data_IF_389329590758
#
_entry.id   IF_389329590758
#
_cell.length_a   1.000
_cell.length_b   1.000
_cell.length_c   1.000
_cell.angle_alpha   90.00
_cell.angle_beta   90.00
_cell.angle_gamma   90.00
#
_symmetry.space_group_name_H-M   'P 1'
#
loop_
_entity.id
_entity.type
_entity.pdbx_description
1 polymer ?
2 non-polymer ?
3 water ?
#
# COMPACT_ATOMS: atom_id res chain seq x y z
N UNK A 4 -22.81 8.03 1.10
CA UNK A 4 -23.72 7.82 2.22
C UNK A 4 -23.28 6.95 3.36
N UNK A 5 -22.06 6.70 3.63
CA UNK A 5 -21.92 6.25 5.04
C UNK A 5 -20.71 6.94 5.65
N UNK A 6 -20.11 6.23 6.55
CA UNK A 6 -18.79 6.58 7.04
C UNK A 6 -18.20 7.76 6.22
N UNK A 7 -17.76 8.84 6.88
CA UNK A 7 -17.09 9.97 6.18
C UNK A 7 -15.61 9.81 6.35
N UNK A 8 -14.85 10.34 5.46
CA UNK A 8 -13.46 10.14 5.63
C UNK A 8 -12.71 11.46 5.51
N UNK A 9 -11.57 11.55 6.17
CA UNK A 9 -10.88 12.78 5.90
C UNK A 9 -9.70 12.39 4.97
N UNK A 10 -9.22 13.22 4.03
CA UNK A 10 -8.04 12.86 3.18
C UNK A 10 -6.87 13.86 3.38
N UNK A 11 -5.90 13.44 4.17
CA UNK A 11 -4.77 14.30 4.40
C UNK A 11 -3.96 14.21 3.12
N UNK A 12 -3.24 15.28 2.81
CA UNK A 12 -2.42 15.31 1.61
C UNK A 12 -3.19 15.63 0.34
N UNK A 13 -4.37 16.23 0.56
CA UNK A 13 -5.34 16.55 -0.50
C UNK A 13 -4.97 17.12 -1.86
N UNK A 14 -3.77 17.65 -2.00
CA UNK A 14 -3.33 18.13 -3.30
C UNK A 14 -2.12 17.36 -3.78
N UNK A 15 -1.66 16.39 -2.99
CA UNK A 15 -0.55 15.56 -3.42
C UNK A 15 -1.02 14.48 -4.42
N UNK A 16 -0.09 13.81 -5.09
CA UNK A 16 -0.44 12.79 -6.07
C UNK A 16 -1.41 11.81 -5.56
N UNK A 17 -1.25 11.37 -4.33
CA UNK A 17 -2.19 10.42 -3.75
C UNK A 17 -3.52 10.97 -3.24
N UNK A 18 -3.54 12.15 -2.61
CA UNK A 18 -4.80 12.72 -2.09
C UNK A 18 -5.87 12.99 -3.18
N UNK A 19 -5.50 13.35 -4.38
CA UNK A 19 -6.55 13.56 -5.35
C UNK A 19 -7.34 12.29 -5.70
N UNK A 20 -6.52 11.29 -5.99
CA UNK A 20 -6.95 9.96 -6.42
C UNK A 20 -7.73 9.48 -5.30
N UNK A 21 -7.37 9.95 -4.14
CA UNK A 21 -8.05 9.39 -3.01
C UNK A 21 -9.42 10.02 -2.91
N UNK A 22 -9.59 11.19 -3.52
CA UNK A 22 -10.87 11.86 -3.42
C UNK A 22 -11.78 11.24 -4.41
N UNK A 23 -11.25 11.14 -5.62
CA UNK A 23 -12.02 10.44 -6.63
C UNK A 23 -12.34 9.08 -6.10
N UNK A 24 -11.35 8.29 -5.69
CA UNK A 24 -11.76 6.97 -5.22
C UNK A 24 -12.86 6.96 -4.19
N UNK A 25 -12.94 8.02 -3.37
CA UNK A 25 -13.87 8.02 -2.25
C UNK A 25 -15.28 8.29 -2.69
N UNK A 26 -15.46 9.37 -3.44
CA UNK A 26 -16.79 9.69 -3.99
C UNK A 26 -17.35 8.42 -4.69
N UNK A 27 -16.81 8.16 -5.88
CA UNK A 27 -16.95 6.89 -6.56
C UNK A 27 -17.23 5.68 -5.63
N UNK A 28 -16.54 5.53 -4.53
CA UNK A 28 -16.96 4.37 -3.75
C UNK A 28 -18.27 4.63 -3.05
N UNK A 29 -19.05 3.59 -2.91
CA UNK A 29 -20.35 3.70 -2.28
C UNK A 29 -20.29 3.21 -0.85
N UNK A 30 -21.01 3.89 0.02
CA UNK A 30 -21.02 3.42 1.39
C UNK A 30 -19.95 4.23 2.08
N UNK A 31 -19.45 5.26 1.39
CA UNK A 31 -18.46 6.16 1.92
C UNK A 31 -18.75 7.63 1.51
N UNK A 32 -18.74 8.56 2.47
CA UNK A 32 -18.88 9.97 2.16
C UNK A 32 -17.57 10.68 2.48
N UNK A 33 -17.37 11.77 1.75
CA UNK A 33 -16.20 12.61 1.91
C UNK A 33 -16.39 13.67 2.99
N UNK A 34 -15.99 13.40 4.24
CA UNK A 34 -16.13 14.38 5.32
C UNK A 34 -15.13 15.55 5.27
N UNK A 35 -13.82 15.29 5.30
CA UNK A 35 -12.89 16.43 5.33
C UNK A 35 -11.77 16.32 4.36
N UNK A 36 -11.14 17.44 4.03
CA UNK A 36 -10.07 17.44 3.06
C UNK A 36 -8.92 18.32 3.49
N UNK A 37 -7.95 17.67 4.11
CA UNK A 37 -6.86 18.44 4.56
C UNK A 37 -5.70 18.63 3.64
N UNK A 38 -5.00 19.71 3.93
CA UNK A 38 -3.76 20.04 3.27
C UNK A 38 -2.96 20.76 4.36
N UNK A 39 -1.72 21.14 4.16
CA UNK A 39 -1.14 21.79 5.32
C UNK A 39 -1.30 23.30 5.15
N UNK A 40 -1.27 24.06 6.25
CA UNK A 40 -1.37 25.55 6.19
C UNK A 40 -0.14 26.31 5.61
N UNK A 41 -0.32 27.05 4.51
CA UNK A 41 0.81 27.66 3.84
C UNK A 41 0.77 27.45 2.32
N UNK A 42 0.19 26.34 1.88
CA UNK A 42 0.02 26.06 0.45
C UNK A 42 -1.07 26.99 -0.06
N UNK A 43 -1.37 26.91 -1.35
CA UNK A 43 -2.43 27.71 -1.98
C UNK A 43 -3.77 27.13 -1.51
N UNK A 44 -3.64 26.28 -0.49
CA UNK A 44 -4.74 25.48 0.07
C UNK A 44 -5.78 25.32 -1.06
N UNK A 45 -5.16 24.96 -2.18
CA UNK A 45 -5.78 24.70 -3.50
C UNK A 45 -7.32 24.62 -3.42
N UNK A 46 -7.92 25.80 -3.65
CA UNK A 46 -9.38 26.02 -3.67
C UNK A 46 -10.13 24.94 -2.87
N UNK A 47 -10.58 25.37 -1.70
CA UNK A 47 -11.32 24.50 -0.78
C UNK A 47 -12.05 23.40 -1.55
N UNK A 48 -11.28 22.33 -1.69
CA UNK A 48 -11.67 21.03 -2.29
C UNK A 48 -12.40 21.10 -3.63
N UNK A 49 -13.23 20.05 -3.64
CA UNK A 49 -14.19 19.65 -4.68
C UNK A 49 -13.48 18.88 -5.77
N UNK A 50 -14.13 18.92 -6.90
CA UNK A 50 -13.54 18.44 -8.11
C UNK A 50 -12.39 19.39 -8.34
N UNK A 51 -12.40 20.39 -7.44
CA UNK A 51 -11.35 21.39 -7.40
C UNK A 51 -10.10 20.60 -7.66
N UNK A 52 -9.79 19.86 -6.64
CA UNK A 52 -8.63 19.00 -6.62
C UNK A 52 -8.84 17.76 -7.47
N UNK A 53 -9.54 16.83 -6.90
CA UNK A 53 -9.80 15.52 -7.51
C UNK A 53 -10.54 15.62 -8.86
N UNK A 54 -10.30 16.71 -9.58
CA UNK A 54 -10.92 16.95 -10.91
C UNK A 54 -12.41 16.54 -10.99
N UNK A 55 -12.99 16.30 -9.81
CA UNK A 55 -14.39 15.84 -9.65
C UNK A 55 -15.39 17.02 -9.72
N UNK A 56 -16.49 16.82 -8.99
CA UNK A 56 -17.63 17.77 -8.92
C UNK A 56 -17.21 19.11 -8.29
N UNK A 57 -17.68 19.32 -7.07
CA UNK A 57 -17.41 20.56 -6.31
C UNK A 57 -17.41 20.28 -4.80
N UNK A 58 -18.45 19.59 -4.37
CA UNK A 58 -18.65 19.17 -2.97
C UNK A 58 -18.55 20.33 -1.99
N UNK A 59 -19.62 20.61 -1.28
CA UNK A 59 -19.54 21.64 -0.23
C UNK A 59 -18.37 21.30 0.73
N UNK A 60 -17.62 20.24 0.37
CA UNK A 60 -16.43 19.77 1.14
C UNK A 60 -15.21 20.52 0.63
N UNK A 61 -14.71 21.35 1.50
CA UNK A 61 -13.66 22.29 1.18
C UNK A 61 -12.37 22.03 2.02
N UNK A 62 -11.24 22.08 1.33
CA UNK A 62 -9.99 21.72 1.98
C UNK A 62 -9.64 22.60 3.19
N UNK A 63 -8.94 22.01 4.15
CA UNK A 63 -8.65 22.77 5.33
C UNK A 63 -7.21 22.59 5.78
N UNK A 64 -6.94 23.06 7.01
CA UNK A 64 -5.62 23.04 7.67
C UNK A 64 -5.82 22.69 9.14
N UNK A 65 -7.05 22.55 9.60
CA UNK A 65 -7.21 22.26 11.00
C UNK A 65 -7.90 21.00 11.47
N UNK A 66 -7.09 20.10 11.99
CA UNK A 66 -7.59 18.90 12.60
C UNK A 66 -8.78 19.04 13.52
N UNK A 67 -8.76 20.03 14.39
CA UNK A 67 -9.85 20.10 15.36
C UNK A 67 -11.05 20.74 14.67
N UNK A 68 -10.70 21.48 13.64
CA UNK A 68 -11.69 22.13 12.82
C UNK A 68 -12.73 21.16 12.19
N UNK A 69 -12.35 19.91 11.99
CA UNK A 69 -13.11 18.96 11.20
C UNK A 69 -13.51 17.78 12.00
N UNK A 70 -13.03 17.76 13.23
CA UNK A 70 -13.20 16.59 14.08
C UNK A 70 -14.52 15.86 14.04
N UNK A 71 -15.57 16.64 13.81
CA UNK A 71 -16.92 16.05 13.78
C UNK A 71 -17.36 15.69 12.37
N UNK A 72 -16.57 16.19 11.41
CA UNK A 72 -16.67 15.94 9.98
C UNK A 72 -16.25 14.59 9.34
N UNK A 73 -15.52 13.71 10.01
CA UNK A 73 -15.11 12.45 9.39
C UNK A 73 -15.06 11.43 10.49
N UNK A 74 -15.03 10.17 10.12
CA UNK A 74 -15.02 9.07 11.08
C UNK A 74 -13.69 8.29 11.02
N UNK A 75 -13.10 8.28 9.81
CA UNK A 75 -11.88 7.58 9.50
C UNK A 75 -10.97 8.52 8.74
N UNK A 76 -9.68 8.39 9.08
CA UNK A 76 -8.70 9.29 8.55
C UNK A 76 -7.77 8.53 7.63
N UNK A 77 -7.58 9.00 6.39
CA UNK A 77 -6.69 8.31 5.46
C UNK A 77 -5.46 9.15 5.15
N UNK A 78 -4.31 8.53 5.38
CA UNK A 78 -3.08 9.24 5.24
C UNK A 78 -2.06 8.62 4.31
N UNK A 79 -1.74 9.37 3.26
CA UNK A 79 -0.64 9.12 2.37
C UNK A 79 0.07 10.42 2.27
N UNK A 80 0.87 10.72 3.30
CA UNK A 80 1.68 11.96 3.35
C UNK A 80 3.14 11.70 3.68
N UNK A 81 3.57 12.18 4.86
CA UNK A 81 4.95 12.01 5.38
C UNK A 81 4.92 11.61 6.81
N UNK A 82 5.91 10.82 7.21
CA UNK A 82 5.95 10.18 8.53
C UNK A 82 5.64 11.13 9.61
N UNK A 83 6.21 12.32 9.45
CA UNK A 83 6.10 13.39 10.42
C UNK A 83 4.67 13.91 10.53
N UNK A 84 4.07 14.18 9.37
CA UNK A 84 2.66 14.58 9.36
C UNK A 84 1.79 13.49 9.99
N UNK A 85 2.08 12.26 9.56
CA UNK A 85 1.33 11.10 10.04
C UNK A 85 1.27 11.08 11.55
N UNK A 86 2.45 11.13 12.14
CA UNK A 86 2.59 11.04 13.58
C UNK A 86 1.72 12.07 14.34
N UNK A 87 1.58 13.25 13.73
CA UNK A 87 0.68 14.27 14.30
C UNK A 87 -0.79 13.84 14.25
N UNK A 88 -1.25 13.58 13.03
CA UNK A 88 -2.61 13.12 12.79
C UNK A 88 -2.79 11.96 13.68
N UNK A 89 -1.75 11.16 13.79
CA UNK A 89 -1.89 9.99 14.63
C UNK A 89 -2.25 10.31 16.01
N UNK A 90 -1.64 11.35 16.53
CA UNK A 90 -1.88 11.72 17.91
C UNK A 90 -3.30 12.21 18.08
N UNK A 91 -3.77 13.01 17.14
CA UNK A 91 -5.12 13.56 17.19
C UNK A 91 -6.13 12.44 17.10
N UNK A 92 -6.01 11.61 16.05
CA UNK A 92 -7.01 10.53 15.95
C UNK A 92 -7.03 9.69 17.16
N UNK A 93 -5.84 9.42 17.69
CA UNK A 93 -5.77 8.58 18.88
C UNK A 93 -6.54 9.15 20.12
N UNK A 94 -6.40 10.47 20.29
CA UNK A 94 -7.02 11.26 21.34
C UNK A 94 -8.54 10.99 21.29
N UNK A 95 -9.13 11.33 20.15
CA UNK A 95 -10.57 11.17 19.89
C UNK A 95 -10.72 9.94 18.98
N UNK A 96 -11.14 8.82 19.54
CA UNK A 96 -11.27 7.61 18.72
C UNK A 96 -11.63 7.84 17.24
N UNK A 97 -10.58 8.01 16.45
CA UNK A 97 -10.77 8.20 15.04
C UNK A 97 -9.82 7.16 14.43
N UNK A 98 -10.39 6.26 13.61
CA UNK A 98 -9.70 5.17 12.90
C UNK A 98 -8.76 5.65 11.83
N UNK A 99 -7.67 4.93 11.61
CA UNK A 99 -6.79 5.42 10.55
C UNK A 99 -6.59 4.41 9.43
N UNK A 100 -6.50 4.91 8.22
CA UNK A 100 -6.00 4.08 7.18
C UNK A 100 -4.69 4.73 6.83
N UNK A 101 -3.57 4.03 7.06
CA UNK A 101 -2.26 4.65 6.82
C UNK A 101 -1.43 4.06 5.72
N UNK A 102 -1.03 4.86 4.74
CA UNK A 102 -0.25 4.30 3.64
C UNK A 102 0.99 5.07 3.37
N UNK A 103 1.25 5.99 4.27
CA UNK A 103 2.46 6.77 4.25
C UNK A 103 3.54 5.76 4.54
N UNK A 104 4.66 5.91 3.87
CA UNK A 104 5.75 5.02 4.23
C UNK A 104 7.01 5.71 4.71
N UNK A 105 7.96 4.87 5.15
CA UNK A 105 9.30 5.28 5.57
C UNK A 105 9.43 5.68 7.04
N UNK A 106 8.68 5.03 7.93
CA UNK A 106 8.83 5.33 9.34
C UNK A 106 10.17 4.77 9.83
N UNK A 107 10.60 5.17 11.01
CA UNK A 107 11.82 4.62 11.58
C UNK A 107 11.09 3.82 12.62
N UNK A 108 11.86 3.00 13.30
CA UNK A 108 11.38 2.07 14.29
C UNK A 108 10.54 2.74 15.34
N UNK A 109 10.92 3.95 15.63
CA UNK A 109 10.17 4.67 16.62
C UNK A 109 8.81 4.95 16.00
N UNK A 110 8.83 5.22 14.69
CA UNK A 110 7.63 5.54 13.92
C UNK A 110 6.64 4.42 14.09
N UNK A 111 7.05 3.30 13.55
CA UNK A 111 6.23 2.11 13.58
C UNK A 111 5.79 1.85 14.97
N UNK A 112 6.61 2.24 15.92
CA UNK A 112 6.24 1.85 17.25
C UNK A 112 5.04 2.56 17.82
N UNK A 113 4.85 3.81 17.38
CA UNK A 113 3.74 4.69 17.85
C UNK A 113 2.44 4.14 17.32
N UNK A 114 2.50 3.88 16.03
CA UNK A 114 1.47 3.14 15.34
C UNK A 114 0.98 1.94 16.11
N UNK A 115 1.83 0.95 16.41
CA UNK A 115 1.28 -0.20 17.11
C UNK A 115 0.72 0.25 18.40
N UNK A 116 1.35 1.30 18.93
CA UNK A 116 0.87 1.74 20.21
C UNK A 116 -0.42 2.45 20.10
N UNK A 117 -0.60 3.33 19.11
CA UNK A 117 -1.92 3.99 18.90
C UNK A 117 -2.99 2.93 18.64
N UNK A 118 -2.58 1.82 18.02
CA UNK A 118 -3.45 0.65 17.79
C UNK A 118 -4.18 -0.01 18.95
N UNK A 119 -3.97 0.37 20.18
CA UNK A 119 -4.89 -0.18 21.16
C UNK A 119 -6.06 0.70 21.59
N UNK A 120 -6.19 1.85 20.97
CA UNK A 120 -7.21 2.79 21.32
C UNK A 120 -8.02 3.10 20.07
N UNK A 121 -7.38 2.99 18.92
CA UNK A 121 -8.14 3.23 17.70
C UNK A 121 -7.91 2.03 16.80
N UNK A 122 -8.67 1.96 15.73
CA UNK A 122 -8.48 0.87 14.77
C UNK A 122 -7.74 1.46 13.61
N UNK A 123 -6.61 0.83 13.27
CA UNK A 123 -5.73 1.25 12.17
C UNK A 123 -5.41 0.13 11.11
N UNK A 124 -5.46 0.49 9.84
CA UNK A 124 -4.99 -0.39 8.79
C UNK A 124 -3.72 0.21 8.29
N UNK A 125 -2.66 -0.53 8.44
CA UNK A 125 -1.43 0.05 8.08
C UNK A 125 -0.91 -0.92 7.07
N UNK A 126 -0.52 -0.43 5.90
CA UNK A 126 0.01 -1.28 4.87
C UNK A 126 0.95 -0.58 3.98
N UNK A 127 1.96 -1.33 3.58
CA UNK A 127 2.98 -0.89 2.62
C UNK A 127 2.45 -0.72 1.24
N UNK A 128 1.56 -1.64 0.85
CA UNK A 128 1.00 -1.65 -0.51
C UNK A 128 -0.47 -1.95 -0.34
N UNK A 129 -1.28 -1.10 -0.95
CA UNK A 129 -2.70 -1.14 -0.75
C UNK A 129 -3.36 -1.60 -2.03
N UNK A 130 -2.63 -2.16 -2.97
CA UNK A 130 -3.28 -2.67 -4.18
C UNK A 130 -3.82 -4.06 -3.92
N UNK A 131 -5.12 -4.27 -4.09
CA UNK A 131 -5.73 -5.60 -3.85
C UNK A 131 -5.06 -6.75 -4.59
N UNK A 132 -4.95 -6.53 -5.89
CA UNK A 132 -4.17 -7.32 -6.82
C UNK A 132 -2.86 -7.77 -6.18
N UNK A 133 -2.04 -6.86 -5.73
CA UNK A 133 -0.76 -7.24 -5.17
C UNK A 133 -0.96 -8.07 -3.93
N UNK A 134 -1.99 -7.78 -3.18
CA UNK A 134 -2.10 -8.49 -1.93
C UNK A 134 -2.56 -9.92 -2.16
N UNK A 135 -3.39 -10.08 -3.20
CA UNK A 135 -3.76 -11.44 -3.59
C UNK A 135 -2.52 -12.17 -4.16
N UNK A 136 -1.78 -11.54 -5.06
CA UNK A 136 -0.65 -12.21 -5.62
C UNK A 136 0.30 -12.73 -4.58
N UNK A 137 0.47 -11.95 -3.53
CA UNK A 137 1.39 -12.40 -2.50
C UNK A 137 0.87 -13.68 -1.82
N UNK A 138 -0.41 -13.73 -1.53
CA UNK A 138 -1.07 -14.95 -1.00
C UNK A 138 -0.88 -16.21 -1.98
N UNK A 139 -1.13 -15.95 -3.27
CA UNK A 139 -0.98 -16.97 -4.29
C UNK A 139 0.41 -17.63 -4.42
N UNK A 140 1.38 -16.77 -4.36
CA UNK A 140 2.78 -17.10 -4.48
C UNK A 140 3.24 -18.00 -3.36
N UNK A 141 2.51 -18.03 -2.26
CA UNK A 141 2.86 -18.85 -1.15
C UNK A 141 2.48 -20.28 -1.44
N UNK A 142 1.20 -20.36 -1.76
CA UNK A 142 0.53 -21.57 -2.10
C UNK A 142 1.38 -22.14 -3.12
N UNK A 143 1.43 -21.43 -4.21
CA UNK A 143 2.31 -21.84 -5.26
C UNK A 143 3.69 -22.44 -4.86
N UNK A 144 4.43 -21.77 -3.99
CA UNK A 144 5.74 -22.20 -3.51
C UNK A 144 5.61 -23.52 -2.77
N UNK A 145 4.49 -23.65 -2.10
CA UNK A 145 4.16 -24.85 -1.35
C UNK A 145 4.41 -26.09 -2.18
N UNK A 146 3.73 -26.12 -3.31
CA UNK A 146 3.77 -27.33 -4.15
C UNK A 146 4.86 -27.31 -5.24
N UNK A 147 5.12 -26.18 -5.88
CA UNK A 147 6.15 -26.17 -6.96
C UNK A 147 7.49 -25.67 -6.43
N UNK A 148 7.42 -24.62 -5.65
CA UNK A 148 8.62 -24.06 -5.02
C UNK A 148 9.32 -25.20 -4.30
N UNK A 149 10.59 -25.40 -4.62
CA UNK A 149 11.35 -26.51 -4.04
C UNK A 149 12.53 -26.94 -4.89
N UNK A 150 12.01 -27.36 -6.06
CA UNK A 150 12.64 -28.03 -7.23
C UNK A 150 12.55 -27.19 -8.51
N UNK A 151 11.80 -26.10 -8.41
CA UNK A 151 11.68 -25.16 -9.52
C UNK A 151 12.59 -23.97 -9.25
N UNK A 152 13.06 -23.40 -10.33
CA UNK A 152 13.87 -22.19 -10.25
C UNK A 152 12.91 -21.03 -10.03
N UNK A 153 13.30 -20.07 -9.21
CA UNK A 153 12.48 -18.92 -8.90
C UNK A 153 13.21 -17.63 -9.13
N UNK A 154 12.58 -16.85 -10.01
CA UNK A 154 13.06 -15.55 -10.50
C UNK A 154 11.95 -14.55 -10.43
N UNK A 155 12.18 -13.36 -9.85
CA UNK A 155 11.24 -12.27 -9.75
C UNK A 155 11.71 -11.16 -10.69
N UNK A 156 10.86 -10.66 -11.59
CA UNK A 156 11.19 -9.54 -12.52
C UNK A 156 10.25 -8.37 -12.18
N UNK A 157 10.77 -7.14 -12.13
CA UNK A 157 9.88 -6.01 -11.82
C UNK A 157 10.41 -4.89 -12.64
N UNK A 158 9.46 -4.09 -13.13
CA UNK A 158 9.71 -2.93 -13.99
C UNK A 158 9.07 -1.70 -13.29
N UNK A 159 9.70 -0.53 -13.38
CA UNK A 159 9.13 0.69 -12.84
C UNK A 159 9.72 1.79 -13.62
N UNK A 160 9.06 2.93 -13.56
CA UNK A 160 9.44 4.18 -14.23
C UNK A 160 10.89 4.65 -13.91
N UNK A 161 11.39 5.50 -14.78
CA UNK A 161 12.73 5.90 -14.70
C UNK A 161 13.02 6.79 -13.56
N UNK A 162 12.16 6.99 -12.59
CA UNK A 162 12.62 7.81 -11.49
C UNK A 162 12.57 7.06 -10.22
N UNK A 163 12.35 5.74 -10.24
CA UNK A 163 12.35 4.92 -9.02
C UNK A 163 13.83 4.79 -8.66
N UNK A 164 14.18 4.96 -7.37
CA UNK A 164 15.61 4.98 -6.95
C UNK A 164 16.23 3.75 -6.28
N UNK A 165 15.35 2.86 -5.86
CA UNK A 165 15.76 1.68 -5.16
C UNK A 165 15.46 0.50 -6.02
N UNK A 166 16.44 -0.39 -6.17
CA UNK A 166 16.36 -1.64 -6.91
C UNK A 166 16.74 -2.77 -5.96
N UNK A 167 15.77 -3.65 -5.97
CA UNK A 167 14.63 -4.25 -6.72
C UNK A 167 13.48 -3.70 -5.90
N UNK A 168 12.35 -3.41 -6.42
CA UNK A 168 11.29 -2.75 -5.62
C UNK A 168 11.03 -3.33 -4.25
N UNK A 169 10.27 -2.63 -3.45
CA UNK A 169 9.91 -3.17 -2.15
C UNK A 169 8.91 -4.26 -2.36
N UNK A 170 8.09 -4.15 -3.40
CA UNK A 170 7.17 -5.24 -3.66
C UNK A 170 7.93 -6.49 -4.11
N UNK A 171 8.92 -6.35 -5.00
CA UNK A 171 9.67 -7.54 -5.37
C UNK A 171 10.25 -8.18 -4.14
N UNK A 172 10.63 -7.34 -3.17
CA UNK A 172 11.28 -7.88 -2.00
C UNK A 172 10.36 -8.63 -1.11
N UNK A 173 9.18 -8.08 -0.99
CA UNK A 173 8.12 -8.75 -0.24
C UNK A 173 7.69 -10.07 -0.96
N UNK A 174 7.62 -10.02 -2.30
CA UNK A 174 7.34 -11.20 -3.11
C UNK A 174 8.34 -12.30 -2.69
N UNK A 175 9.62 -11.92 -2.75
CA UNK A 175 10.78 -12.75 -2.34
C UNK A 175 10.68 -13.36 -0.94
N UNK A 176 10.26 -12.56 0.01
CA UNK A 176 10.20 -13.08 1.34
C UNK A 176 9.05 -13.99 1.47
N UNK A 177 7.96 -13.63 0.79
CA UNK A 177 6.70 -14.43 0.77
C UNK A 177 6.92 -15.88 0.37
N UNK A 178 7.75 -16.03 -0.64
CA UNK A 178 8.18 -17.31 -1.15
C UNK A 178 9.15 -18.04 -0.23
N UNK A 179 10.26 -17.37 0.07
CA UNK A 179 11.33 -17.93 0.91
C UNK A 179 10.73 -18.42 2.21
N UNK A 180 9.83 -17.66 2.76
CA UNK A 180 9.24 -18.17 3.95
C UNK A 180 8.49 -19.47 3.62
N UNK A 181 7.75 -19.45 2.49
CA UNK A 181 6.87 -20.57 2.16
C UNK A 181 7.77 -21.78 2.18
N UNK A 182 8.97 -21.60 1.69
CA UNK A 182 9.82 -22.74 1.56
C UNK A 182 10.51 -22.84 2.88
N UNK A 183 10.11 -21.96 3.76
CA UNK A 183 10.70 -21.96 5.07
C UNK A 183 12.22 -21.83 5.05
N UNK A 184 12.74 -20.80 4.39
CA UNK A 184 14.18 -20.48 4.37
C UNK A 184 14.37 -19.00 4.56
N UNK A 185 15.58 -18.55 4.32
CA UNK A 185 15.72 -17.15 4.49
C UNK A 185 16.19 -16.40 3.29
N UNK A 186 15.35 -15.40 2.96
CA UNK A 186 15.52 -14.63 1.75
C UNK A 186 16.94 -14.20 1.62
N UNK A 187 17.49 -13.84 2.77
CA UNK A 187 18.86 -13.35 2.85
C UNK A 187 19.92 -14.42 2.52
N UNK A 188 19.64 -15.69 2.83
CA UNK A 188 20.56 -16.81 2.50
C UNK A 188 20.56 -17.30 1.01
N UNK A 189 19.46 -17.04 0.32
CA UNK A 189 19.28 -17.45 -1.08
C UNK A 189 19.00 -16.44 -2.21
N UNK A 190 19.15 -15.13 -1.99
CA UNK A 190 18.82 -14.10 -3.00
C UNK A 190 20.01 -13.76 -3.86
N UNK A 191 19.78 -13.40 -5.10
CA UNK A 191 20.83 -12.98 -6.00
C UNK A 191 20.31 -11.73 -6.76
N UNK A 192 20.94 -10.56 -6.73
CA UNK A 192 20.26 -9.39 -7.25
C UNK A 192 20.88 -8.93 -8.46
N UNK A 193 21.99 -9.51 -8.78
CA UNK A 193 22.67 -8.96 -9.93
C UNK A 193 23.27 -10.13 -10.70
N UNK A 194 23.53 -10.00 -12.00
CA UNK A 194 24.09 -11.09 -12.81
C UNK A 194 24.82 -10.39 -13.94
N UNK A 195 26.13 -10.23 -13.80
CA UNK A 195 26.95 -9.48 -14.76
C UNK A 195 28.14 -10.40 -15.07
N UNK A 196 28.61 -10.47 -16.30
CA UNK A 196 29.73 -11.31 -16.71
C UNK A 196 29.68 -12.84 -16.51
N UNK A 197 30.84 -13.45 -16.25
CA UNK A 197 30.85 -14.90 -16.09
C UNK A 197 30.32 -15.25 -14.76
N UNK A 198 29.10 -15.69 -14.74
CA UNK A 198 28.50 -16.02 -13.48
C UNK A 198 28.81 -17.50 -13.17
N UNK A 199 28.99 -18.34 -14.18
CA UNK A 199 29.01 -19.77 -13.90
C UNK A 199 27.52 -20.15 -13.89
N UNK A 200 27.14 -21.32 -13.38
CA UNK A 200 25.76 -21.78 -13.48
C UNK A 200 24.81 -21.25 -12.42
N UNK A 201 23.50 -21.16 -12.75
CA UNK A 201 22.53 -20.72 -11.76
C UNK A 201 22.63 -21.75 -10.63
N UNK A 202 22.51 -21.30 -9.38
CA UNK A 202 22.65 -22.12 -8.20
C UNK A 202 21.32 -22.54 -7.75
N UNK A 203 21.17 -23.84 -7.51
CA UNK A 203 19.86 -24.36 -7.18
C UNK A 203 19.62 -23.80 -5.84
N UNK A 204 18.37 -23.41 -5.63
CA UNK A 204 17.93 -22.95 -4.34
C UNK A 204 17.89 -21.40 -4.29
N UNK A 205 18.50 -20.67 -5.23
CA UNK A 205 18.37 -19.24 -5.10
C UNK A 205 17.13 -18.56 -5.72
N UNK A 206 16.97 -17.27 -5.43
CA UNK A 206 15.85 -16.53 -5.98
C UNK A 206 16.47 -15.33 -6.64
N UNK A 207 16.64 -15.35 -7.96
CA UNK A 207 17.20 -14.23 -8.71
C UNK A 207 16.15 -13.09 -8.76
N UNK A 208 16.56 -11.85 -9.07
CA UNK A 208 15.66 -10.72 -9.17
C UNK A 208 16.24 -10.00 -10.35
N UNK A 209 15.38 -9.56 -11.23
CA UNK A 209 15.80 -8.82 -12.42
C UNK A 209 14.96 -7.55 -12.28
N UNK A 210 15.51 -6.41 -12.72
CA UNK A 210 14.98 -5.08 -12.50
C UNK A 210 15.13 -4.21 -13.68
N UNK A 211 13.96 -3.76 -14.13
CA UNK A 211 13.80 -2.97 -15.34
C UNK A 211 13.30 -1.60 -14.90
N UNK A 212 13.92 -0.57 -15.49
CA UNK A 212 13.56 0.82 -15.16
C UNK A 212 13.35 1.53 -16.43
N UNK A 213 12.12 1.97 -16.72
CA UNK A 213 11.96 2.69 -17.99
C UNK A 213 10.67 3.53 -17.99
N UNK A 214 10.60 4.53 -18.87
CA UNK A 214 9.41 5.38 -19.01
C UNK A 214 8.63 5.73 -17.78
N UNK A 215 7.32 5.58 -17.88
CA UNK A 215 6.39 5.90 -16.81
C UNK A 215 5.67 4.67 -16.26
N UNK A 216 6.21 3.47 -16.47
CA UNK A 216 5.61 2.22 -15.94
C UNK A 216 5.35 2.37 -14.50
N UNK A 217 4.13 2.22 -14.06
CA UNK A 217 3.79 2.48 -12.67
C UNK A 217 4.23 1.36 -11.74
N UNK A 218 4.28 0.15 -12.32
CA UNK A 218 4.64 -1.05 -11.57
C UNK A 218 4.13 -2.40 -12.02
N UNK A 219 5.07 -3.22 -12.44
CA UNK A 219 4.80 -4.56 -12.88
C UNK A 219 5.65 -5.56 -12.14
N UNK A 220 4.98 -6.55 -11.59
CA UNK A 220 5.70 -7.57 -10.87
C UNK A 220 5.36 -8.97 -11.39
N UNK A 221 6.38 -9.77 -11.74
CA UNK A 221 6.20 -11.15 -12.15
C UNK A 221 7.01 -12.16 -11.39
N UNK A 222 6.37 -13.19 -10.89
CA UNK A 222 7.10 -14.23 -10.20
C UNK A 222 7.09 -15.46 -11.09
N UNK A 223 8.22 -16.10 -11.27
CA UNK A 223 8.29 -17.21 -12.15
C UNK A 223 8.65 -18.54 -11.46
N UNK A 224 8.01 -19.67 -11.73
CA UNK A 224 8.53 -20.91 -11.17
C UNK A 224 8.79 -21.79 -12.35
N UNK A 225 10.06 -21.97 -12.72
CA UNK A 225 10.48 -22.74 -13.87
C UNK A 225 11.04 -24.16 -13.55
N UNK A 226 10.46 -25.16 -14.23
CA UNK A 226 10.90 -26.55 -14.16
C UNK A 226 11.41 -26.86 -15.54
N UNK A 227 11.61 -28.14 -15.76
CA UNK A 227 12.02 -28.57 -17.11
C UNK A 227 10.82 -28.96 -17.91
N UNK A 228 10.41 -28.10 -18.83
CA UNK A 228 9.23 -28.39 -19.60
C UNK A 228 8.04 -27.52 -19.32
N UNK A 229 8.00 -26.82 -18.22
CA UNK A 229 6.87 -25.92 -18.05
C UNK A 229 7.29 -24.66 -17.19
N UNK A 230 6.57 -23.53 -17.28
CA UNK A 230 6.75 -22.36 -16.36
C UNK A 230 5.37 -21.85 -15.84
N UNK A 231 5.21 -21.64 -14.54
CA UNK A 231 4.07 -20.92 -13.98
C UNK A 231 4.56 -19.46 -13.66
N UNK A 232 3.92 -18.44 -14.23
CA UNK A 232 4.15 -17.00 -13.97
C UNK A 232 2.95 -16.32 -13.34
N UNK A 233 3.17 -15.50 -12.32
CA UNK A 233 2.14 -14.73 -11.69
C UNK A 233 2.60 -13.27 -11.70
N UNK A 234 1.94 -12.48 -12.56
CA UNK A 234 2.23 -11.12 -12.87
C UNK A 234 1.13 -10.20 -12.37
N UNK A 235 1.52 -9.05 -11.82
CA UNK A 235 0.54 -8.08 -11.40
C UNK A 235 0.97 -6.82 -12.07
N UNK A 236 0.08 -6.21 -12.86
CA UNK A 236 0.44 -4.95 -13.53
C UNK A 236 -0.43 -3.81 -12.99
N UNK A 237 0.17 -2.72 -12.45
CA UNK A 237 -0.58 -1.56 -11.95
C UNK A 237 -0.58 -0.68 -13.11
N UNK A 238 -1.75 -0.17 -13.41
CA UNK A 238 -1.95 0.70 -14.57
C UNK A 238 -1.96 2.20 -14.12
N UNK A 239 -2.40 2.42 -12.88
CA UNK A 239 -2.43 3.78 -12.36
C UNK A 239 -2.50 3.63 -10.89
N UNK A 240 -2.11 4.72 -10.25
CA UNK A 240 -2.12 4.75 -8.78
C UNK A 240 -3.50 4.59 -8.16
N UNK A 241 -4.56 4.56 -8.98
CA UNK A 241 -5.92 4.39 -8.47
C UNK A 241 -5.97 3.05 -7.81
N UNK A 242 -5.17 2.14 -8.30
CA UNK A 242 -5.14 0.89 -7.63
C UNK A 242 -4.91 0.97 -6.07
N UNK A 243 -4.15 1.91 -5.53
CA UNK A 243 -4.00 1.93 -4.06
C UNK A 243 -5.07 2.75 -3.32
N UNK A 244 -5.52 3.77 -4.02
CA UNK A 244 -6.58 4.68 -3.57
C UNK A 244 -7.81 3.88 -3.35
N UNK A 245 -8.10 2.98 -4.31
CA UNK A 245 -9.23 2.06 -4.22
C UNK A 245 -9.09 1.15 -3.03
N UNK A 246 -7.91 0.60 -2.85
CA UNK A 246 -7.83 -0.34 -1.76
C UNK A 246 -7.73 0.39 -0.42
N UNK A 247 -7.40 1.67 -0.39
CA UNK A 247 -7.35 2.38 0.91
C UNK A 247 -8.75 2.68 1.36
N UNK A 248 -9.50 3.19 0.39
CA UNK A 248 -10.90 3.40 0.62
C UNK A 248 -11.62 2.11 0.95
N UNK A 249 -11.37 1.03 0.26
CA UNK A 249 -12.06 -0.19 0.66
C UNK A 249 -11.75 -0.48 2.12
N UNK A 250 -10.51 -0.25 2.58
CA UNK A 250 -10.19 -0.58 3.98
C UNK A 250 -10.82 0.35 5.01
N UNK A 251 -10.93 1.62 4.63
CA UNK A 251 -11.63 2.63 5.44
C UNK A 251 -13.02 2.14 5.72
N UNK A 252 -13.68 1.78 4.66
CA UNK A 252 -14.98 1.16 4.80
C UNK A 252 -14.92 -0.07 5.67
N UNK A 253 -13.94 -0.94 5.45
CA UNK A 253 -13.96 -2.19 6.22
C UNK A 253 -13.85 -1.90 7.71
N UNK A 254 -13.25 -0.76 8.03
CA UNK A 254 -13.00 -0.40 9.41
C UNK A 254 -14.24 -0.18 10.20
N UNK A 255 -15.35 -0.18 9.47
CA UNK A 255 -16.66 0.11 10.02
C UNK A 255 -17.05 -0.90 11.01
N UNK A 256 -17.30 -0.40 12.20
CA UNK A 256 -17.70 -1.25 13.31
C UNK A 256 -16.51 -1.59 14.19
N UNK A 257 -15.32 -1.26 13.68
CA UNK A 257 -14.10 -1.60 14.33
C UNK A 257 -13.67 -0.55 15.30
N UNK A 258 -13.56 -1.04 16.54
CA UNK A 258 -13.09 -0.31 17.71
C UNK A 258 -11.55 -0.08 17.73
N UNK A 259 -10.78 -1.17 17.73
CA UNK A 259 -9.31 -1.06 17.67
C UNK A 259 -8.59 -2.33 17.17
N UNK A 260 -7.29 -2.18 16.87
CA UNK A 260 -6.39 -3.29 16.53
C UNK A 260 -5.60 -2.78 15.36
N UNK A 261 -4.46 -3.42 15.13
CA UNK A 261 -3.61 -3.09 13.98
C UNK A 261 -3.92 -4.12 12.87
N UNK A 262 -4.14 -3.66 11.65
CA UNK A 262 -4.47 -4.57 10.59
C UNK A 262 -3.79 -4.20 9.31
N UNK A 263 -3.94 -5.07 8.32
CA UNK A 263 -3.42 -4.80 6.99
C UNK A 263 -4.40 -5.50 6.04
N UNK A 264 -4.08 -5.45 4.74
CA UNK A 264 -4.84 -5.97 3.64
C UNK A 264 -5.26 -7.45 3.71
N UNK A 265 -4.46 -8.29 4.32
CA UNK A 265 -4.82 -9.66 4.51
C UNK A 265 -6.04 -9.69 5.34
N UNK A 266 -6.13 -8.71 6.25
CA UNK A 266 -7.28 -8.55 7.19
C UNK A 266 -8.45 -8.00 6.43
N UNK A 267 -8.23 -6.91 5.72
CA UNK A 267 -9.26 -6.34 4.92
C UNK A 267 -9.88 -7.35 3.93
N UNK A 268 -9.00 -8.04 3.19
CA UNK A 268 -9.30 -8.98 2.08
C UNK A 268 -9.57 -10.40 2.56
N UNK A 269 -9.42 -10.56 3.86
CA UNK A 269 -9.61 -11.83 4.51
C UNK A 269 -8.71 -12.83 3.81
N UNK A 270 -7.55 -12.40 3.34
CA UNK A 270 -6.67 -13.37 2.70
C UNK A 270 -6.30 -14.43 3.74
N UNK A 271 -6.83 -14.33 4.95
CA UNK A 271 -6.27 -15.26 5.89
C UNK A 271 -6.75 -16.66 5.89
N UNK A 272 -8.07 -16.73 5.92
CA UNK A 272 -8.75 -17.99 5.83
C UNK A 272 -8.68 -18.45 4.35
N UNK A 273 -8.19 -17.60 3.46
CA UNK A 273 -8.18 -17.94 2.04
C UNK A 273 -7.31 -19.10 1.51
X LIG B 1 3.02 13.71 -2.68
X LIG B 1 1.95 14.17 -3.61
X LIG B 1 4.24 14.56 -2.62
X LIG B 1 2.37 13.64 -1.21
X LIG B 1 2.58 14.67 -0.26
X LIG B 1 1.26 15.03 0.36
X LIG B 1 1.38 14.95 1.80
X LIG B 1 0.91 16.49 0.14
X LIG B 1 -0.51 16.57 0.20
X LIG B 1 1.60 17.21 1.33
X LIG B 1 1.01 18.43 1.78
X LIG B 1 1.15 16.24 2.39
X LIG B 1 1.97 16.51 3.58
X LIG B 1 3.34 16.55 3.49
X LIG B 1 3.91 16.76 4.65
X LIG B 1 2.87 16.98 5.54
X LIG B 1 2.85 17.36 6.91
X LIG B 1 3.93 17.50 7.71
X LIG B 1 1.62 17.52 7.49
X LIG B 1 0.53 17.41 6.70
X LIG B 1 0.44 17.16 5.37
X LIG B 1 1.66 16.89 4.87
X LIG B 1 3.24 12.29 -3.08
X LIG B 1 2.26 11.20 -2.87
X LIG B 1 2.77 10.61 -4.15
X LIG B 1 0.85 11.62 -2.63
X LIG B 1 2.72 10.29 -1.62
X LIG B 1 1.89 10.08 -0.49
X LIG B 1 2.36 9.04 0.53
X LIG B 1 1.73 7.75 0.31
X LIG B 1 3.85 8.73 0.65
X LIG B 1 4.34 8.46 1.99
X LIG B 1 4.03 7.45 -0.18
X LIG B 1 5.20 6.82 0.32
X LIG B 1 2.72 6.73 0.13
X LIG B 1 2.25 5.71 -0.83
X LIG B 1 1.75 4.55 -0.38
X LIG B 1 1.07 3.59 -1.04
X LIG B 1 0.68 2.39 -0.47
X LIG B 1 0.11 1.41 -1.28
X LIG B 1 1.11 2.24 0.77
X LIG B 1 1.04 3.81 -2.34
X LIG B 1 1.54 4.93 -2.95
X LIG B 1 2.23 5.88 -2.16
#
# INVERSE_FOLDING_TARGET
MHDANIRVAIAGAGGRMGRQLIQAALALEGVQLGAALEREGSSLLGSDAGELAGAGKTGVTVQSSLDAVKDDFDVFIDFTRPEGTLNHLAFCRQHGKGMVIGTTGFDEAGKQAIRDAAADIAIVFAANFSVGVNVMLKLLEKAAKVMGDYTDIEIIEAHHRHKVDAPSGTALAMGEAIAHALDKDLKDCAVYSREGHTGERVPGTIGFATVRAGDIVGEHTAMFADIGERLEITHKASSRMTFANGAVRSALWLSGKESGLFDMRDVLDLNNL
NAD PA O1A O2A O5B C5B C4B O4B C3B O3B C2B O2B C1B N9A C8A N7A C5A C6A N6A N1A C2A N3A C4A O3 PN O1N O2N O5D C5D C4D O4D C3D O3D C2D O2D C1D N1N C2N C3N C7N O7N N7N C4N C5N C6N
#
